data_IF_771458886665
#
_entry.id   IF_771458886665
#
_cell.length_a   1.000
_cell.length_b   1.000
_cell.length_c   1.000
_cell.angle_alpha   90.00
_cell.angle_beta   90.00
_cell.angle_gamma   90.00
#
_symmetry.space_group_name_H-M   'P 1'
#
loop_
_entity.id
_entity.type
_entity.pdbx_description
1 polymer ?
#
# COMPACT_ATOMS: atom_id res chain seq x y z
N UNK A 1 14.97 21.61 -8.74
CA UNK A 1 15.68 21.41 -9.65
C UNK A 1 14.81 20.46 -10.49
N UNK A 2 14.08 20.71 -11.87
CA UNK A 2 13.47 19.96 -12.70
C UNK A 2 14.74 18.71 -13.43
N UNK A 3 14.29 17.49 -13.17
CA UNK A 3 15.33 16.61 -14.10
C UNK A 3 15.21 16.76 -15.78
N UNK A 4 16.26 16.47 -15.89
CA UNK A 4 16.80 16.45 -17.91
C UNK A 4 15.78 15.88 -18.11
N UNK A 5 15.58 15.24 -19.58
CA UNK A 5 14.91 14.08 -20.51
C UNK A 5 16.20 13.29 -20.30
N UNK A 6 17.70 13.03 -20.42
CA UNK A 6 18.46 12.28 -20.31
C UNK A 6 18.21 11.45 -18.39
N UNK A 7 18.29 12.17 -17.88
CA UNK A 7 18.32 11.47 -16.38
C UNK A 7 16.77 10.98 -16.10
N UNK A 8 15.54 11.39 -16.66
CA UNK A 8 14.62 10.75 -16.76
C UNK A 8 14.41 9.38 -17.38
N UNK A 9 14.83 9.03 -18.46
CA UNK A 9 15.49 8.20 -19.44
C UNK A 9 16.45 7.09 -18.33
N UNK A 10 17.32 7.43 -17.48
CA UNK A 10 18.50 6.75 -16.70
C UNK A 10 17.17 6.12 -15.42
N UNK A 11 16.32 6.97 -15.09
CA UNK A 11 15.30 6.61 -13.98
C UNK A 11 14.36 5.66 -14.63
N UNK A 12 14.21 5.27 -16.06
CA UNK A 12 13.64 4.37 -16.57
C UNK A 12 11.92 4.87 -17.61
N UNK A 13 11.75 6.60 -17.55
CA UNK A 13 11.15 7.14 -17.82
C UNK A 13 10.76 6.39 -19.25
N UNK A 14 9.72 5.99 -19.99
CA UNK A 14 9.33 5.40 -20.93
C UNK A 14 8.19 6.98 -21.69
N UNK A 15 8.22 7.14 -22.91
CA UNK A 15 7.09 8.11 -23.40
C UNK A 15 6.20 6.83 -24.50
N UNK A 16 5.74 7.62 -25.23
CA UNK A 16 4.76 6.99 -26.34
C UNK A 16 5.73 6.53 -27.47
N UNK A 17 6.24 7.11 -27.37
CA UNK A 17 7.31 6.52 -28.52
C UNK A 17 8.27 5.14 -27.94
N UNK A 18 8.48 4.80 -26.89
CA UNK A 18 9.32 3.79 -26.72
C UNK A 18 8.21 2.66 -26.60
N UNK A 19 6.79 2.94 -26.18
CA UNK A 19 5.58 2.28 -26.23
C UNK A 19 5.36 1.28 -27.33
N UNK A 20 5.64 2.37 -28.74
CA UNK A 20 5.02 1.81 -29.74
C UNK A 20 5.36 1.12 -30.86
N UNK A 21 7.32 1.77 -30.13
CA UNK A 21 8.68 0.36 -31.27
C UNK A 21 7.89 -1.22 -30.13
N UNK A 22 7.71 -1.33 -29.01
CA UNK A 22 7.77 -2.55 -28.95
C UNK A 22 6.27 -2.90 -28.81
N UNK A 23 5.28 -2.35 -29.45
CA UNK A 23 3.94 -2.53 -29.01
C UNK A 23 3.39 -3.93 -30.24
N UNK A 24 4.80 -3.88 -31.00
CA UNK A 24 3.99 -5.61 -31.88
C UNK A 24 4.83 -6.70 -31.31
N UNK A 25 5.97 -6.85 -30.29
CA UNK A 25 6.49 -7.62 -30.00
C UNK A 25 5.92 -8.53 -29.26
N UNK A 26 5.82 -10.00 -29.21
CA UNK A 26 5.13 -10.73 -28.81
C UNK A 26 5.81 -10.92 -26.67
N UNK A 27 4.90 -11.65 -26.15
CA UNK A 27 4.71 -12.04 -24.49
C UNK A 27 6.07 -12.22 -24.31
N UNK A 28 6.97 -13.21 -25.02
CA UNK A 28 7.93 -13.90 -24.55
C UNK A 28 9.19 -12.84 -24.67
N UNK A 29 9.34 -12.06 -25.79
CA UNK A 29 10.29 -10.81 -25.65
C UNK A 29 9.71 -9.83 -24.47
N UNK A 30 8.61 -9.28 -24.44
CA UNK A 30 8.41 -8.62 -23.46
C UNK A 30 8.76 -8.65 -21.89
N UNK A 31 8.63 -10.11 -21.95
CA UNK A 31 8.71 -10.95 -20.53
C UNK A 31 10.69 -10.93 -20.68
N UNK A 32 11.43 -11.39 -21.40
CA UNK A 32 12.95 -11.05 -21.48
C UNK A 32 13.59 -9.52 -21.19
N UNK A 33 12.14 -8.67 -21.96
CA UNK A 33 13.26 -7.03 -21.65
C UNK A 33 12.82 -6.78 -20.19
N UNK A 34 11.97 -7.47 -19.16
CA UNK A 34 12.06 -6.90 -17.84
C UNK A 34 13.56 -7.89 -17.20
N UNK A 35 13.74 -8.52 -17.82
CA UNK A 35 15.45 -8.74 -17.03
C UNK A 35 16.36 -8.71 -17.65
N UNK A 36 16.32 -8.34 -18.85
CA UNK A 36 17.71 -7.84 -19.73
C UNK A 36 17.70 -6.48 -20.26
N UNK A 37 16.15 -5.93 -20.68
CA UNK A 37 16.14 -4.80 -21.68
C UNK A 37 16.93 -3.29 -20.82
N UNK A 38 16.86 -2.19 -20.73
CA UNK A 38 17.42 -0.71 -20.51
C UNK A 38 16.24 -0.18 -19.72
N UNK A 39 16.86 0.49 -18.60
CA UNK A 39 15.85 1.17 -17.56
C UNK A 39 14.25 1.54 -18.37
N UNK A 40 14.26 2.00 -19.58
CA UNK A 40 13.24 2.37 -20.42
C UNK A 40 12.63 1.29 -20.95
N UNK A 41 13.22 0.48 -21.69
CA UNK A 41 12.63 -0.71 -22.48
C UNK A 41 11.85 -2.01 -21.19
N UNK A 42 12.35 -1.83 -19.83
CA UNK A 42 11.92 -2.11 -18.95
C UNK A 42 10.67 -2.14 -18.35
N UNK A 43 10.61 -0.25 -18.24
CA UNK A 43 9.47 0.06 -18.25
C UNK A 43 8.10 -0.03 -19.22
N UNK A 44 8.59 -0.11 -20.33
CA UNK A 44 7.85 -0.48 -21.57
C UNK A 44 7.35 -1.66 -21.62
N UNK A 45 8.18 -2.66 -21.34
CA UNK A 45 7.38 -3.73 -21.21
C UNK A 45 6.79 -4.00 -20.40
N UNK A 46 7.00 -3.63 -19.03
CA UNK A 46 5.71 -4.17 -17.89
C UNK A 46 4.56 -3.16 -18.34
N UNK A 47 4.67 -1.62 -19.16
CA UNK A 47 3.49 -1.45 -19.31
C UNK A 47 2.69 -2.03 -20.20
N UNK A 48 3.33 -2.69 -21.22
CA UNK A 48 2.43 -3.19 -22.39
C UNK A 48 2.09 -4.74 -21.80
N UNK A 49 3.17 -5.03 -21.48
CA UNK A 49 2.33 -6.82 -20.20
C UNK A 49 1.26 -6.67 -19.50
N UNK A 50 0.91 -5.45 -19.20
CA UNK A 50 -0.26 -5.19 -18.26
C UNK A 50 -1.56 -4.90 -18.91
N UNK A 51 -1.30 -4.31 -20.20
CA UNK A 51 -2.50 -4.44 -20.69
C UNK A 51 -2.95 -5.94 -21.75
N UNK A 52 -1.91 -6.84 -21.50
CA UNK A 52 -2.45 -8.19 -22.37
C UNK A 52 -2.73 -9.20 -21.19
N UNK A 53 -3.80 -10.21 -21.78
CA UNK A 53 -4.09 -11.13 -21.19
C UNK A 53 -2.97 -12.40 -20.38
N UNK A 54 -1.75 -12.15 -21.10
CA UNK A 54 -0.53 -12.65 -19.97
C UNK A 54 -0.31 -12.10 -18.63
N UNK A 55 -0.66 -10.57 -18.87
CA UNK A 55 -0.66 -9.74 -17.31
C UNK A 55 -1.70 -10.05 -16.21
N UNK A 56 -2.32 -10.86 -16.08
CA UNK A 56 -3.66 -11.01 -15.82
C UNK A 56 -3.20 -12.46 -15.25
N UNK A 57 -2.10 -13.09 -15.43
CA UNK A 57 -1.77 -14.86 -15.06
C UNK A 57 -0.47 -14.74 -13.57
N UNK A 58 -1.05 -16.02 -13.06
CA UNK A 58 -0.04 -16.09 -12.17
C UNK A 58 1.53 -15.93 -12.17
N UNK A 59 1.52 -16.62 -13.29
CA UNK A 59 3.07 -16.65 -13.59
C UNK A 59 3.73 -15.03 -13.67
N UNK A 60 2.62 -14.19 -14.51
CA UNK A 60 3.35 -12.77 -15.06
C UNK A 60 3.54 -12.29 -13.49
N UNK A 61 2.60 -12.53 -12.49
CA UNK A 61 2.60 -11.95 -11.19
C UNK A 61 4.23 -12.02 -10.40
N UNK A 62 4.57 -13.68 -10.63
CA UNK A 62 5.34 -13.95 -9.82
C UNK A 62 7.07 -13.24 -10.58
N UNK A 63 6.90 -13.31 -12.01
CA UNK A 63 8.12 -12.60 -12.54
C UNK A 63 8.22 -10.87 -12.84
N UNK A 64 6.87 -10.46 -12.29
CA UNK A 64 6.67 -8.97 -12.04
C UNK A 64 7.45 -8.58 -10.62
N UNK A 65 6.76 -9.43 -9.60
CA UNK A 65 7.48 -9.16 -8.31
C UNK A 65 8.77 -9.86 -7.89
N UNK A 66 9.11 -10.62 -8.84
CA UNK A 66 11.00 -10.99 -8.69
C UNK A 66 11.66 -9.35 -9.23
N UNK A 67 11.33 -9.23 -10.48
CA UNK A 67 11.82 -8.00 -10.77
C UNK A 67 11.94 -6.55 -9.97
N UNK A 68 10.41 -6.17 -9.55
CA UNK A 68 10.48 -4.96 -8.55
C UNK A 68 11.13 -5.53 -7.17
N UNK A 69 11.94 -6.74 -6.70
CA UNK A 69 12.60 -6.78 -5.54
C UNK A 69 13.83 -6.25 -6.30
N UNK A 70 14.15 -6.41 -7.23
CA UNK A 70 15.74 -6.24 -7.64
C UNK A 70 15.93 -4.64 -8.45
N UNK A 71 14.63 -4.49 -9.00
CA UNK A 71 14.47 -2.84 -9.60
C UNK A 71 14.85 -1.62 -9.41
N UNK A 72 16.30 -1.34 -9.66
CA UNK A 72 16.66 0.14 -9.04
C UNK A 72 15.92 1.33 -9.57
N UNK A 73 15.16 1.10 -11.03
CA UNK A 73 14.88 2.29 -11.96
C UNK A 73 13.41 2.60 -11.08
N UNK A 74 13.63 4.27 -10.68
CA UNK A 74 11.91 4.43 -10.11
C UNK A 74 10.97 4.16 -11.38
N UNK A 75 10.89 4.71 -12.22
CA UNK A 75 9.72 4.59 -13.41
C UNK A 75 9.40 2.94 -14.03
N UNK A 76 10.30 2.08 -13.49
CA UNK A 76 10.16 0.34 -13.90
C UNK A 76 9.26 0.25 -12.34
N UNK A 77 9.66 0.68 -11.60
CA UNK A 77 9.03 0.18 -10.34
C UNK A 77 7.74 0.88 -10.57
N UNK A 78 7.29 1.94 -10.50
CA UNK A 78 5.81 2.20 -10.72
C UNK A 78 5.50 1.48 -12.13
N UNK A 79 5.94 1.39 -13.27
CA UNK A 79 5.37 0.57 -14.19
C UNK A 79 5.01 -1.03 -13.60
N UNK A 80 5.65 -1.99 -12.81
CA UNK A 80 5.37 -3.08 -12.70
C UNK A 80 4.68 -3.03 -11.29
N UNK A 81 4.34 -2.09 -10.36
CA UNK A 81 3.52 -2.23 -9.37
C UNK A 81 2.11 -1.73 -9.67
N UNK A 82 1.96 -1.01 -11.21
CA UNK A 82 0.65 -0.43 -12.12
C UNK A 82 0.29 -1.93 -12.51
N UNK A 83 1.18 -2.21 -13.14
CA UNK A 83 0.93 -3.68 -13.58
C UNK A 83 0.20 -5.00 -12.24
N UNK A 84 1.03 -5.11 -11.35
CA UNK A 84 0.30 -5.68 -10.64
C UNK A 84 -0.64 -5.25 -9.58
N UNK A 85 -0.98 -3.99 -9.95
CA UNK A 85 -2.48 -3.31 -9.29
C UNK A 85 -3.76 -3.77 -10.04
N UNK A 86 -2.98 -3.80 -12.04
CA UNK A 86 -4.11 -4.49 -12.66
C UNK A 86 -4.68 -5.88 -12.68
N UNK A 87 -4.23 -6.64 -11.64
CA UNK A 87 -4.41 -8.37 -11.20
C UNK A 87 -5.19 -8.71 -10.39
N UNK A 88 -6.16 -7.56 -10.17
CA UNK A 88 -7.06 -7.92 -9.43
C UNK A 88 -6.72 -9.17 -8.13
N UNK A 89 -7.80 -9.41 -7.49
CA UNK A 89 -7.41 -10.52 -6.00
C UNK A 89 -6.43 -11.67 -6.32
N UNK A 90 -6.27 -12.02 -7.04
CA UNK A 90 -5.06 -13.19 -7.54
C UNK A 90 -3.62 -12.52 -7.72
N UNK A 91 -3.87 -11.12 -7.76
CA UNK A 91 -2.12 -10.40 -7.65
C UNK A 91 -1.98 -10.14 -6.35
N UNK A 92 -3.56 -9.91 -5.80
CA UNK A 92 -2.83 -9.45 -3.91
C UNK A 92 -2.78 -10.44 -3.01
N UNK A 93 -2.83 -11.57 -3.43
CA UNK A 93 -2.79 -12.41 -2.93
C UNK A 93 -1.24 -13.24 -3.27
N UNK A 94 -0.44 -12.67 -4.30
CA UNK A 94 0.74 -13.26 -4.44
C UNK A 94 1.30 -12.02 -4.44
N UNK A 95 1.25 -10.59 -3.62
CA UNK A 95 1.92 -9.75 -3.45
C UNK A 95 2.22 -9.83 -1.80
N UNK A 96 1.15 -9.85 -0.79
CA UNK A 96 1.00 -9.99 0.19
C UNK A 96 2.09 -10.71 1.00
N UNK A 97 3.02 -12.00 0.40
CA UNK A 97 4.35 -12.60 0.67
C UNK A 97 5.01 -11.27 0.89
N UNK A 98 5.64 -10.47 0.26
CA UNK A 98 6.02 -9.12 -0.04
C UNK A 98 5.97 -8.08 0.79
N UNK A 99 5.40 -7.72 1.40
CA UNK A 99 4.93 -7.01 2.68
C UNK A 99 5.95 -6.57 3.68
N UNK A 100 6.71 -5.80 3.45
CA UNK A 100 7.31 -5.12 3.92
C UNK A 100 8.88 -5.46 3.54
N UNK A 101 8.86 -6.39 2.44
CA UNK A 101 10.72 -6.96 1.71
C UNK A 101 10.84 -6.00 0.66
N UNK A 102 10.39 -4.91 -0.03
CA UNK A 102 10.52 -4.77 -1.14
C UNK A 102 10.75 -3.20 -0.81
N UNK A 103 12.26 -2.44 -0.95
CA UNK A 103 13.03 -1.44 -0.67
C UNK A 103 13.33 -0.93 0.68
N UNK A 104 13.45 0.24 1.24
CA UNK A 104 13.93 0.38 2.71
C UNK A 104 13.37 1.69 3.53
N UNK A 105 11.66 1.72 2.48
CA UNK A 105 11.50 3.29 3.25
C UNK A 105 9.85 2.80 4.61
N UNK A 106 9.97 1.87 4.78
CA UNK A 106 9.58 1.02 5.75
C UNK A 106 9.78 1.96 7.32
N UNK A 107 8.87 1.92 8.05
CA UNK A 107 9.09 2.47 9.18
C UNK A 107 9.39 1.30 10.03
N UNK A 108 10.89 1.11 10.46
CA UNK A 108 11.15 -0.01 11.47
C UNK A 108 10.92 0.40 13.19
N UNK A 109 11.16 1.92 13.54
CA UNK A 109 9.77 1.56 14.69
C UNK A 109 9.00 3.09 14.55
N UNK A 110 7.82 3.19 15.59
CA UNK A 110 7.17 4.50 15.63
C UNK A 110 7.74 5.58 15.67
N UNK A 111 7.33 6.54 14.83
CA UNK A 111 7.90 8.11 15.13
C UNK A 111 7.90 8.88 16.26
N UNK A 112 8.84 9.25 16.41
CA UNK A 112 9.03 10.33 18.03
C UNK A 112 7.62 10.88 17.77
N UNK A 113 7.13 11.60 16.62
CA UNK A 113 6.06 12.77 16.96
C UNK A 113 4.57 12.13 15.74
N UNK A 114 3.77 12.41 16.14
CA UNK A 114 2.54 11.85 15.40
C UNK A 114 2.62 13.02 14.15
N UNK A 115 1.71 12.33 13.42
CA UNK A 115 1.36 13.14 12.41
C UNK A 115 0.32 14.25 12.55
N UNK A 116 0.44 15.74 12.01
CA UNK A 116 -0.61 16.84 12.01
C UNK A 116 -1.75 16.83 10.99
N UNK A 117 -1.00 15.96 10.41
CA UNK A 117 -2.17 15.91 8.75
C UNK A 117 -3.52 15.25 9.26
N UNK A 118 -4.62 16.03 8.80
CA UNK A 118 -6.09 15.54 8.21
C UNK A 118 -6.07 14.17 8.06
N UNK A 119 -5.63 14.14 7.06
CA UNK A 119 -5.33 13.18 5.90
C UNK A 119 -5.18 11.34 6.76
N UNK A 120 -5.70 10.67 6.45
CA UNK A 120 -4.37 9.31 6.98
C UNK A 120 -3.52 9.24 5.89
N UNK A 121 -2.21 9.06 6.24
CA UNK A 121 -1.16 8.74 5.53
C UNK A 121 -1.30 7.27 4.80
N UNK A 122 -0.18 7.54 3.51
CA UNK A 122 -0.04 6.57 2.34
C UNK A 122 0.52 5.99 2.77
N UNK A 123 0.46 4.75 2.51
CA UNK A 123 1.33 3.67 3.23
C UNK A 123 2.80 3.72 2.91
N UNK A 124 4.41 3.63 3.88
CA UNK A 124 5.35 4.27 2.82
C UNK A 124 6.10 2.43 2.94
N UNK A 125 5.42 1.24 2.58
CA UNK A 125 5.99 0.41 1.74
C UNK A 125 5.60 -0.05 0.52
N UNK A 126 6.09 -0.32 -0.89
CA UNK A 126 5.79 -0.08 -1.46
C UNK A 126 4.64 -1.03 -2.12
N UNK A 127 4.63 -2.12 -1.59
CA UNK A 127 3.39 -3.40 -1.70
C UNK A 127 2.25 -2.80 -0.82
N UNK A 128 2.31 -2.22 -0.03
CA UNK A 128 1.33 -1.73 1.10
C UNK A 128 0.52 -0.82 0.13
N UNK A 129 1.25 0.31 -0.14
CA UNK A 129 0.59 0.94 -0.79
C UNK A 129 0.26 0.66 -2.75
N UNK A 130 0.73 -0.19 -2.89
CA UNK A 130 -0.48 -1.02 -4.10
C UNK A 130 -1.41 -1.58 -3.55
N UNK A 131 -1.56 -2.46 -2.82
CA UNK A 131 -2.37 -3.62 -2.35
C UNK A 131 -3.45 -2.05 -2.20
N UNK A 132 -2.84 -0.57 -1.38
CA UNK A 132 -4.46 -0.04 -1.28
C UNK A 132 -4.91 0.61 -2.32
N UNK A 133 -3.80 0.57 -3.38
CA UNK A 133 -4.71 1.13 -4.49
C UNK A 133 -5.32 0.39 -5.11
N UNK A 134 -4.92 -0.89 -5.02
CA UNK A 134 -6.24 -2.04 -5.44
C UNK A 134 -8.06 -1.80 -4.89
N UNK A 135 -7.60 -0.98 -4.06
CA UNK A 135 -9.14 -0.92 -3.79
C UNK A 135 -9.70 -1.97 -2.95
N UNK A 136 -11.23 -2.90 -2.63
CA UNK A 136 -11.65 -3.67 -2.12
C UNK A 136 -11.05 -5.05 -2.86
N UNK A 137 -10.54 -5.14 -3.87
CA UNK A 137 -9.92 -6.56 -4.27
C UNK A 137 -8.44 -7.04 -3.54
N UNK A 138 -8.11 -5.83 -2.61
CA UNK A 138 -7.12 -6.29 -2.47
C UNK A 138 -7.09 -7.29 -0.55
N UNK A 139 -8.53 -6.61 -0.45
CA UNK A 139 -8.86 -6.19 1.22
C UNK A 139 -8.99 -8.09 1.62
N UNK A 140 -9.23 -9.00 0.60
CA UNK A 140 -9.50 -10.19 1.11
C UNK A 140 -8.05 -10.89 1.54
N UNK A 141 -6.96 -10.28 1.02
CA UNK A 141 -5.23 -10.93 1.29
C UNK A 141 -4.66 -9.78 2.00
N UNK A 142 -5.51 -8.87 2.25
CA UNK A 142 -5.00 -8.15 3.41
C UNK A 142 -5.15 -8.54 4.83
N UNK A 143 -6.55 -8.55 5.12
CA UNK A 143 -7.13 -9.88 6.41
C UNK A 143 -6.78 -10.73 6.75
N UNK A 144 -6.56 -11.75 5.28
CA UNK A 144 -5.43 -12.31 5.78
C UNK A 144 -4.27 -12.52 6.30
N UNK A 145 -3.75 -11.84 5.58
CA UNK A 145 -2.10 -11.26 6.40
C UNK A 145 -2.30 -10.63 7.78
N UNK A 146 -3.01 -9.94 8.09
CA UNK A 146 -3.39 -9.75 9.94
C UNK A 146 -3.36 -10.61 10.51
N UNK A 147 -4.33 -12.03 10.29
CA UNK A 147 -4.91 -12.94 11.08
C UNK A 147 -3.18 -13.91 10.55
N UNK A 148 -2.69 -14.38 10.00
CA UNK A 148 -1.31 -15.44 10.11
C UNK A 148 -0.41 -14.48 9.58
N UNK A 149 0.03 -13.08 8.99
CA UNK A 149 1.45 -12.59 8.61
C UNK A 149 2.39 -12.51 9.68
N UNK A 150 3.38 -12.66 9.55
CA UNK A 150 5.04 -12.32 10.32
C UNK A 150 4.18 -10.37 10.79
N UNK A 151 4.73 -9.97 12.03
CA UNK A 151 4.67 -8.79 12.68
C UNK A 151 5.32 -7.43 11.83
N UNK A 152 6.39 -8.39 10.84
CA UNK A 152 6.23 -7.20 9.44
C UNK A 152 5.28 -7.07 8.65
N UNK A 153 4.90 -8.23 7.99
CA UNK A 153 3.84 -7.86 7.39
C UNK A 153 1.91 -7.67 7.66
N UNK A 154 2.18 -8.46 9.05
CA UNK A 154 1.10 -7.47 9.63
C UNK A 154 1.12 -5.89 10.01
N UNK A 155 2.51 -5.41 10.23
CA UNK A 155 2.49 -3.75 10.31
C UNK A 155 2.21 -3.16 8.90
N UNK A 156 2.43 -3.44 7.27
CA UNK A 156 2.44 -3.06 6.44
C UNK A 156 0.85 -3.23 6.11
N UNK A 157 0.24 -4.56 6.17
CA UNK A 157 -0.95 -4.85 6.62
C UNK A 157 -2.03 -3.68 6.81
N UNK A 158 -1.97 -3.57 7.93
CA UNK A 158 -2.32 -2.46 8.95
C UNK A 158 -2.40 -1.14 8.56
N UNK A 159 -1.20 -0.59 7.20
CA UNK A 159 -1.01 0.72 7.16
C UNK A 159 -2.11 0.78 5.73
N UNK A 160 -2.07 -0.40 5.01
CA UNK A 160 -2.88 -0.22 3.85
C UNK A 160 -4.29 -0.69 4.43
N UNK A 161 -4.92 -1.17 5.07
CA UNK A 161 -6.17 -1.69 5.37
C UNK A 161 -6.65 -0.31 5.55
N UNK A 162 -5.95 0.61 6.51
CA UNK A 162 -6.08 1.82 7.37
C UNK A 162 -6.20 3.04 6.24
N UNK A 163 -5.40 2.58 5.31
CA UNK A 163 -5.71 3.71 4.24
C UNK A 163 -6.89 3.19 3.66
N UNK A 164 -7.09 2.04 2.97
CA UNK A 164 -8.11 1.75 1.87
C UNK A 164 -9.51 2.18 2.91
N UNK A 165 -9.73 1.42 4.10
CA UNK A 165 -11.06 1.99 4.87
C UNK A 165 -11.48 3.51 5.01
N UNK A 166 -10.05 4.07 5.11
CA UNK A 166 -10.30 5.45 5.34
C UNK A 166 -10.71 6.23 4.44
N UNK A 167 -10.37 5.91 3.44
CA UNK A 167 -10.94 6.57 2.11
C UNK A 167 -12.19 6.23 0.89
N UNK A 168 -12.34 4.64 1.81
CA UNK A 168 -13.86 3.69 1.02
C UNK A 168 -15.17 4.53 1.43
N UNK A 169 -15.83 4.81 0.35
CA UNK A 169 -17.15 4.94 1.04
C UNK A 169 -18.05 4.17 1.03
N UNK A 170 -18.79 3.77 2.42
CA UNK A 170 -19.60 3.23 2.87
C UNK A 170 -18.94 2.47 4.21
N UNK A 171 -19.74 1.57 5.13
CA UNK A 171 -19.15 1.12 6.25
C UNK A 171 -18.25 -0.07 5.84
N UNK A 172 -16.96 -0.19 6.60
CA UNK A 172 -15.78 -1.01 6.47
C UNK A 172 -16.65 -2.09 6.60
N UNK A 173 -16.09 -3.53 5.84
CA UNK A 173 -16.77 -4.70 6.20
C UNK A 173 -16.48 -5.60 7.18
N UNK A 174 -17.32 -5.97 7.92
CA UNK A 174 -17.60 -6.49 8.96
C UNK A 174 -16.44 -7.69 9.23
N UNK A 175 -15.92 -8.09 8.65
CA UNK A 175 -14.86 -9.53 8.85
C UNK A 175 -13.35 -8.49 9.07
N UNK A 176 -13.53 -6.72 9.13
CA UNK A 176 -12.26 -6.29 8.77
C UNK A 176 -11.75 -5.71 10.20
N UNK A 177 -12.61 -5.11 11.29
CA UNK A 177 -12.30 -4.35 12.52
C UNK A 177 -12.03 -5.88 13.43
N UNK A 178 -12.41 -7.48 13.53
CA UNK A 178 -12.19 -8.38 14.22
C UNK A 178 -10.67 -8.55 13.99
N UNK A 179 -10.24 -8.66 12.74
CA UNK A 179 -9.25 -8.87 12.08
C UNK A 179 -7.79 -7.70 12.61
N UNK A 180 -8.19 -6.66 12.50
CA UNK A 180 -7.22 -5.48 13.13
C UNK A 180 -7.33 -5.66 14.78
N UNK A 181 -8.17 -5.62 15.42
CA UNK A 181 -8.01 -6.10 16.65
C UNK A 181 -7.73 -7.50 17.22
N UNK A 182 -7.71 -8.87 16.43
CA UNK A 182 -7.19 -10.16 16.59
C UNK A 182 -5.56 -9.65 16.40
N UNK A 183 -4.69 -8.26 15.73
CA UNK A 183 -2.86 -8.00 15.78
C UNK A 183 -2.47 -7.75 17.27
N UNK A 184 -3.70 -6.90 17.88
CA UNK A 184 -3.29 -6.45 19.22
C UNK A 184 -2.77 -7.66 19.88
N UNK A 185 -3.50 -8.91 20.26
CA UNK A 185 -3.34 -9.78 20.85
C UNK A 185 -2.37 -10.62 20.87
N UNK A 186 -2.07 -10.56 19.21
CA UNK A 186 -0.76 -11.39 18.32
C UNK A 186 -0.10 -10.62 19.46
N UNK A 187 0.60 -9.63 18.78
CA UNK A 187 1.89 -8.50 18.95
C UNK A 187 1.25 -7.86 19.99
N UNK A 188 1.43 -8.05 21.43
CA UNK A 188 0.92 -6.60 22.55
C UNK A 188 2.05 -6.06 23.17
N UNK A 189 3.46 -6.84 22.58
CA UNK A 189 4.88 -5.87 22.97
C UNK A 189 5.16 -5.65 21.97
N UNK A 190 4.57 -4.69 20.69
CA UNK A 190 5.28 -4.73 19.64
C UNK A 190 5.32 -3.68 18.91
N UNK A 191 5.32 -2.72 19.64
CA UNK A 191 5.38 -0.78 19.79
C UNK A 191 5.35 -0.40 18.47
N UNK A 192 5.53 -1.07 17.52
CA UNK A 192 5.26 -0.53 15.50
C UNK A 192 3.94 -0.82 15.25
N UNK A 193 3.93 -2.36 15.29
CA UNK A 193 2.31 -3.13 15.08
C UNK A 193 1.27 -2.41 15.96
N UNK A 194 1.45 -2.40 17.15
CA UNK A 194 0.17 -1.34 18.00
C UNK A 194 0.25 0.40 17.65
N UNK A 195 1.45 0.86 17.32
CA UNK A 195 1.20 1.82 16.72
C UNK A 195 0.65 2.18 15.29
N UNK A 196 0.28 1.30 13.98
CA UNK A 196 0.08 0.86 13.12
C UNK A 196 -1.79 0.77 13.15
N UNK A 197 -1.82 -0.50 13.58
CA UNK A 197 -3.16 -0.64 14.84
C UNK A 197 -4.11 0.90 15.37
N UNK A 198 -3.16 1.59 16.05
CA UNK A 198 -3.78 3.07 16.50
C UNK A 198 -3.70 3.28 15.11
N UNK A 199 -3.07 3.84 14.25
CA UNK A 199 -3.67 4.53 12.95
C UNK A 199 -4.42 4.05 12.04
N UNK A 200 -4.58 2.49 12.31
CA UNK A 200 -5.50 2.05 11.21
C UNK A 200 -7.43 2.15 11.98
N UNK A 201 -7.15 2.53 13.15
CA UNK A 201 -8.36 2.31 14.08
C UNK A 201 -9.58 3.25 13.59
N UNK A 202 -8.71 4.41 13.16
CA UNK A 202 -9.38 5.62 12.98
C UNK A 202 -10.35 5.65 11.47
N UNK A 203 -10.15 4.14 11.03
CA UNK A 203 -11.12 4.11 9.52
C UNK A 203 -12.30 3.84 9.99
N UNK A 204 -12.69 3.26 11.39
CA UNK A 204 -14.05 2.49 11.52
C UNK A 204 -14.75 3.08 12.61
N UNK A 205 -15.96 3.70 12.17
CA UNK A 205 -16.47 4.85 12.91
C UNK A 205 -17.31 3.21 14.01
N UNK A 206 -17.27 3.07 14.40
CA UNK A 206 -17.34 2.16 15.92
C UNK A 206 -17.00 2.22 16.87
N UNK A 207 -17.81 2.00 18.09
CA UNK A 207 -18.03 2.07 19.77
C UNK A 207 -16.90 1.23 20.31
N UNK A 208 -16.46 0.52 19.50
CA UNK A 208 -15.25 -0.82 20.12
C UNK A 208 -14.11 -0.05 19.45
N UNK A 209 -13.85 0.36 18.51
CA UNK A 209 -12.65 1.01 18.07
C UNK A 209 -12.16 2.60 19.07
N UNK A 210 -13.34 3.38 19.43
CA UNK A 210 -13.36 4.17 19.79
C UNK A 210 -12.88 3.90 21.43
N UNK A 211 -13.32 3.19 22.12
CA UNK A 211 -13.15 2.88 23.03
C UNK A 211 -11.62 2.53 23.57
N UNK A 212 -11.42 1.59 22.51
CA UNK A 212 -9.85 0.80 22.22
C UNK A 212 -8.65 2.24 21.88
N UNK A 213 -9.29 3.11 21.49
CA UNK A 213 -8.44 4.37 20.98
C UNK A 213 -8.39 5.23 22.50
N UNK A 214 -8.94 4.99 23.27
CA UNK A 214 -9.34 5.69 24.49
C UNK A 214 -8.19 5.06 25.18
N UNK A 215 -8.14 4.00 25.06
CA UNK A 215 -7.20 3.11 26.34
C UNK A 215 -6.01 3.48 26.26
N UNK A 216 -5.86 3.15 24.41
CA UNK A 216 -4.59 2.81 24.28
C UNK A 216 -3.68 4.14 24.09
N UNK A 217 -4.69 5.40 24.12
CA UNK A 217 -4.25 6.96 24.72
C UNK A 217 -3.87 7.28 25.71
N UNK A 218 -4.64 6.90 26.56
CA UNK A 218 -4.52 6.68 28.05
C UNK A 218 -3.24 5.64 28.94
N UNK A 219 -3.33 4.43 28.15
CA UNK A 219 -2.23 3.27 28.96
C UNK A 219 -1.38 2.78 28.41
N UNK A 220 -1.54 2.71 27.06
CA UNK A 220 -0.43 2.22 26.40
C UNK A 220 1.29 2.90 26.65
N UNK A 221 2.15 2.14 27.09
CA UNK A 221 3.58 2.04 27.37
C UNK A 221 4.41 2.93 26.32
N UNK A 222 4.54 3.02 25.56
CA UNK A 222 4.58 3.75 24.21
C UNK A 222 4.29 5.18 24.01
N UNK A 223 4.90 6.01 24.44
CA UNK A 223 4.38 7.43 24.12
C UNK A 223 4.31 7.65 22.31
N UNK A 224 4.74 7.00 21.56
CA UNK A 224 3.99 7.21 20.29
C UNK A 224 2.82 6.65 19.89
N UNK A 225 2.59 5.30 20.59
CA UNK A 225 1.41 4.93 20.52
C UNK A 225 0.67 5.49 20.83
N UNK A 226 0.64 5.83 22.10
CA UNK A 226 -0.71 7.35 22.97
C UNK A 226 -0.30 8.61 22.14
N UNK A 227 -0.04 8.55 21.63
CA UNK A 227 -0.08 10.11 20.37
C UNK A 227 -0.62 10.06 19.25
N UNK A 228 -0.22 8.32 18.18
CA UNK A 228 -0.71 8.17 17.79
C UNK A 228 -2.48 7.78 17.52
N UNK A 229 -2.83 7.09 18.89
CA UNK A 229 -4.03 6.94 19.45
C UNK A 229 -4.94 8.02 19.44
N UNK A 230 -4.47 9.47 20.56
CA UNK A 230 -5.09 10.48 20.36
C UNK A 230 -5.00 11.46 19.08
N UNK A 231 -4.38 11.00 18.53
CA UNK A 231 -4.41 11.62 16.57
C UNK A 231 -5.47 11.18 16.11
N UNK A 232 -5.72 9.53 16.10
CA UNK A 232 -7.17 8.89 15.84
C UNK A 232 -8.00 9.56 16.40
N UNK A 233 -8.42 9.51 17.57
CA UNK A 233 -9.41 10.25 18.03
C UNK A 233 -10.37 11.30 17.92
N UNK A 234 -9.11 11.77 17.48
CA UNK A 234 -9.56 13.47 16.80
C UNK A 234 -9.72 13.39 15.15
N UNK A 235 -9.23 12.31 14.61
CA UNK A 235 -9.97 11.58 12.95
C UNK A 235 -11.23 11.71 13.06
N UNK A 236 -11.69 10.57 14.30
CA UNK A 236 -12.71 10.13 14.35
C UNK A 236 -13.69 11.01 14.29
N UNK A 237 -13.61 12.05 15.57
CA UNK A 237 -14.51 13.21 16.03
C UNK A 237 -14.93 13.99 15.01
N UNK A 238 -13.82 14.07 13.91
CA UNK A 238 -14.42 14.95 12.60
C UNK A 238 -14.61 14.69 11.43
N UNK A 239 -15.04 13.49 11.47
CA UNK A 239 -15.86 12.76 10.41
C UNK A 239 -17.06 12.71 11.32
N UNK A 240 -17.52 13.02 12.64
CA UNK A 240 -19.00 12.77 13.06
C UNK A 240 -19.31 14.09 12.90
N UNK A 241 -18.31 15.44 12.63
CA UNK A 241 -19.08 16.73 12.61
C UNK A 241 -19.45 16.93 10.93
N UNK A 242 -19.09 16.84 10.35
CA UNK A 242 -19.50 16.22 8.95
C UNK A 242 -20.52 15.45 7.91
N UNK A 243 -21.09 14.70 8.67
CA UNK A 243 -21.91 13.89 7.36
C UNK A 243 -21.46 13.31 6.57
N UNK A 244 -20.09 12.72 7.04
CA UNK A 244 -20.07 11.86 5.89
C UNK A 244 -18.04 11.64 5.92
N UNK A 245 -17.70 11.05 5.53
CA UNK A 245 -16.13 10.69 5.59
C UNK A 245 -15.53 11.80 4.49
N UNK A 246 -14.42 12.35 4.56
CA UNK A 246 -14.12 13.29 3.21
C UNK A 246 -14.29 12.60 2.30
N UNK A 247 -14.50 13.23 0.90
CA UNK A 247 -14.90 12.85 -0.41
C UNK A 247 -13.55 12.12 -0.65
N UNK A 248 -13.76 10.93 -1.28
CA UNK A 248 -12.56 10.01 -1.79
C UNK A 248 -11.37 11.02 -2.60
N UNK A 249 -12.36 12.19 -3.31
CA UNK A 249 -11.46 13.20 -4.21
C UNK A 249 -10.18 13.99 -3.45
N UNK A 250 -10.16 14.15 -2.19
CA UNK A 250 -8.87 14.58 -1.16
C UNK A 250 -8.17 13.91 -0.58
N UNK A 251 -7.83 11.88 -1.02
CA UNK A 251 -6.72 11.13 -0.69
C UNK A 251 -6.22 11.01 -1.94
N UNK A 252 -6.66 10.90 -2.83
CA UNK A 252 -6.70 10.52 -4.56
C UNK A 252 -5.78 11.30 -4.95
N UNK A 253 -5.82 12.88 -4.56
CA UNK A 253 -4.84 13.87 -5.83
C UNK A 253 -3.76 13.89 -5.09
N UNK A 254 -3.86 14.26 -3.55
CA UNK A 254 -2.48 14.26 -2.47
C UNK A 254 -1.40 12.69 -3.20
N UNK A 255 -1.93 12.03 -3.00
CA UNK A 255 -1.65 10.18 -2.89
C UNK A 255 -1.33 9.85 -4.68
N UNK A 256 -1.30 11.05 -5.53
CA UNK A 256 -0.69 10.95 -6.94
C UNK A 256 0.04 11.97 -7.47
N UNK A 257 0.38 13.11 -6.60
CA UNK A 257 1.53 13.82 -6.71
C UNK A 257 2.28 13.40 -6.14
#
# INVERSE_FOLDING_TARGET
MKSNAQELRNRGYADDTDLQQLAFADDDALLGLLHSGTPVQRTAAATLLATRPVGKTAAFFTVALAALQTEPCLYTRLALCSALQQGGPAAAQQMVPFLGKIGNNQYQAPPARASQKKSYPLPRDIIARSLARMGTDALPALLAALRQGTAVQVSEALAAVGFLLFYQPGPAPTAALPAVLGTLRRYPGNDLVLWKCAGCLCAFDDTQSTALLQTLAAQAASPAVRAQAARSLRLLAKCETKNGCPPAEWGLKEAFQ
#
